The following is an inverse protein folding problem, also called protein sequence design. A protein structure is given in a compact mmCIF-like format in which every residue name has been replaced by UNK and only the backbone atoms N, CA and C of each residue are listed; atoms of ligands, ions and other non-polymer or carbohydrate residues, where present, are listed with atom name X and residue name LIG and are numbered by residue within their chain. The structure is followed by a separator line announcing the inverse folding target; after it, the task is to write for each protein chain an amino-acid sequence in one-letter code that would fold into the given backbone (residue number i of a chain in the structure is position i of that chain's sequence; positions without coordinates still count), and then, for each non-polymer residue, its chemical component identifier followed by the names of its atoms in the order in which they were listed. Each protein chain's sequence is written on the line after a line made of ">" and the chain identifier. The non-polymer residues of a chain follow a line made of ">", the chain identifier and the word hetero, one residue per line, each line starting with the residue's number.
data_IF_990819472733
#
_entry.id   IF_990819472733
#
_cell.length_a   1.000
_cell.length_b   1.000
_cell.length_c   1.000
_cell.angle_alpha   90.00
_cell.angle_beta   90.00
_cell.angle_gamma   90.00
#
_symmetry.space_group_name_H-M   'P 1'
#
loop_
_entity.id
_entity.type
_entity.pdbx_description
1 polymer ?
#
# COMPACT_ATOMS: atom_id res chain seq x y z
N UNK A 1 17.14 25.66 1.47
CA UNK A 1 18.09 26.30 2.00
C UNK A 1 18.46 27.74 2.42
N UNK A 2 18.44 28.50 3.22
CA UNK A 2 17.97 30.22 3.38
C UNK A 2 19.72 30.51 3.24
N UNK A 3 20.58 29.87 3.63
CA UNK A 3 21.88 30.41 3.14
C UNK A 3 22.20 30.26 1.59
N UNK A 4 21.41 29.08 0.63
CA UNK A 4 21.61 29.20 0.14
C UNK A 4 21.22 30.11 -1.09
N UNK A 5 20.03 30.93 -0.66
CA UNK A 5 19.24 31.68 -1.15
C UNK A 5 19.86 33.04 -1.22
N UNK A 6 20.16 33.47 0.21
CA UNK A 6 20.71 34.73 0.69
C UNK A 6 22.22 34.92 -0.16
N UNK A 7 23.28 33.75 -0.62
CA UNK A 7 23.95 33.68 -1.20
C UNK A 7 23.83 33.80 -2.67
N UNK A 8 23.16 33.34 -2.63
CA UNK A 8 22.16 33.50 -4.55
C UNK A 8 21.95 34.97 -4.85
N UNK A 9 20.90 35.71 -3.83
CA UNK A 9 20.58 37.34 -3.81
C UNK A 9 21.89 37.96 -3.68
N UNK A 10 22.80 37.73 -2.72
CA UNK A 10 24.17 38.64 -2.74
C UNK A 10 24.89 38.29 -4.31
N UNK A 11 25.44 36.93 -4.40
CA UNK A 11 26.13 37.35 -5.88
C UNK A 11 25.15 38.07 -7.34
N UNK A 12 24.18 38.02 -6.94
CA UNK A 12 23.13 38.76 -8.06
C UNK A 12 23.03 40.23 -7.97
N UNK A 13 23.33 41.06 -6.64
CA UNK A 13 23.49 42.14 -6.02
C UNK A 13 24.55 42.87 -5.76
N UNK A 14 26.21 41.99 -5.92
CA UNK A 14 27.78 42.27 -5.79
C UNK A 14 28.07 42.25 -7.09
N UNK A 15 27.03 41.62 -8.50
CA UNK A 15 28.02 41.15 -9.86
C UNK A 15 28.62 40.51 -10.11
N UNK A 16 28.96 39.30 -9.16
CA UNK A 16 29.55 38.54 -8.54
C UNK A 16 30.23 37.66 -9.90
N UNK A 17 28.67 37.45 -10.69
CA UNK A 17 29.57 36.92 -11.99
C UNK A 17 29.47 37.94 -13.14
N UNK A 18 29.40 38.85 -12.95
CA UNK A 18 29.15 40.50 -14.16
C UNK A 18 30.33 41.22 -13.57
N UNK A 19 30.32 41.51 -12.67
CA UNK A 19 31.54 42.93 -12.32
C UNK A 19 32.71 42.25 -11.50
N UNK A 20 32.34 41.37 -10.71
CA UNK A 20 33.95 40.72 -10.45
C UNK A 20 34.20 39.75 -11.38
N UNK A 21 33.66 39.13 -12.47
CA UNK A 21 34.42 38.34 -13.66
C UNK A 21 34.37 36.48 -12.91
N UNK A 22 33.64 36.76 -12.25
CA UNK A 22 33.18 35.05 -11.62
C UNK A 22 32.51 34.69 -13.06
N UNK A 23 32.87 32.59 -12.97
CA UNK A 23 32.23 32.42 -14.51
C UNK A 23 30.99 31.97 -14.05
N UNK A 24 30.18 31.59 -14.78
CA UNK A 24 28.89 31.03 -14.64
C UNK A 24 28.89 29.75 -14.80
N UNK A 25 28.32 29.04 -14.35
CA UNK A 25 28.48 27.55 -14.33
C UNK A 25 28.52 26.65 -15.26
N UNK A 26 29.18 25.83 -16.46
CA UNK A 26 28.80 25.46 -17.29
C UNK A 26 27.11 24.57 -17.42
N UNK A 27 26.31 24.75 -18.52
CA UNK A 27 25.03 24.34 -18.54
C UNK A 27 23.67 25.31 -17.67
N UNK A 28 24.32 26.27 -16.84
CA UNK A 28 23.41 27.31 -16.24
C UNK A 28 23.68 29.00 -16.91
N UNK A 29 22.35 29.49 -16.71
CA UNK A 29 22.14 31.22 -17.00
C UNK A 29 22.72 32.13 -15.98
N UNK A 30 22.75 32.92 -16.18
CA UNK A 30 22.96 33.93 -14.80
C UNK A 30 21.55 34.26 -14.10
N UNK A 31 20.39 33.93 -14.86
CA UNK A 31 19.46 34.28 -14.30
C UNK A 31 18.97 32.79 -13.64
N UNK A 32 19.55 31.98 -13.33
CA UNK A 32 19.28 30.43 -13.03
C UNK A 32 20.50 31.02 -11.56
N UNK A 33 20.82 31.22 -11.00
CA UNK A 33 22.00 31.13 -10.21
C UNK A 33 21.77 32.39 -9.13
N UNK A 34 21.34 33.11 -9.60
CA UNK A 34 20.90 34.49 -8.92
C UNK A 34 19.57 34.62 -8.62
N UNK A 35 19.53 35.54 -7.49
CA UNK A 35 18.40 36.36 -7.11
C UNK A 35 18.45 37.56 -7.32
N UNK A 36 17.40 38.16 -7.48
CA UNK A 36 16.68 40.05 -7.47
C UNK A 36 15.53 40.00 -6.73
N UNK A 37 15.93 41.57 -6.33
CA UNK A 37 14.68 41.59 -5.85
C UNK A 37 13.26 41.96 -6.51
N UNK A 38 12.76 41.56 -7.45
CA UNK A 38 11.46 40.90 -8.24
C UNK A 38 11.08 39.82 -8.26
N UNK A 39 12.18 38.54 -7.92
CA UNK A 39 12.03 37.51 -7.38
C UNK A 39 12.21 37.29 -6.15
N UNK A 40 12.40 37.99 -5.31
CA UNK A 40 12.25 38.31 -3.58
C UNK A 40 10.57 38.46 -3.68
N UNK A 41 10.50 39.87 -4.36
CA UNK A 41 9.07 40.29 -4.37
C UNK A 41 7.90 39.49 -4.96
N UNK A 42 8.00 38.86 -6.01
CA UNK A 42 7.33 38.44 -6.46
C UNK A 42 6.94 36.98 -5.09
N UNK A 43 7.96 36.27 -4.61
CA UNK A 43 7.74 35.53 -3.98
C UNK A 43 6.84 35.36 -2.19
N UNK A 44 7.57 36.90 -1.83
CA UNK A 44 6.48 37.47 -0.54
C UNK A 44 5.30 37.61 -1.13
N UNK A 45 4.81 38.45 -2.35
CA UNK A 45 3.53 38.51 -2.86
C UNK A 45 2.85 37.63 -2.98
N UNK A 46 3.23 36.35 -3.41
CA UNK A 46 2.90 35.38 -3.34
C UNK A 46 2.38 34.75 -2.16
N UNK A 47 3.07 34.73 -1.08
CA UNK A 47 2.85 34.01 -0.20
C UNK A 47 2.12 35.22 0.57
N UNK A 48 2.09 36.59 0.67
CA UNK A 48 0.98 37.55 1.11
C UNK A 48 -0.37 37.37 0.93
N UNK A 49 -0.83 37.15 -0.68
CA UNK A 49 -1.47 37.14 -1.03
C UNK A 49 -2.34 35.48 -0.42
N UNK A 50 -1.85 34.40 -0.93
CA UNK A 50 -2.52 33.06 0.39
C UNK A 50 -2.84 33.62 1.90
N UNK A 51 -2.16 34.48 2.29
CA UNK A 51 -2.51 35.07 4.00
C UNK A 51 -3.54 36.27 3.80
N UNK A 52 -3.82 36.83 3.31
CA UNK A 52 -4.51 37.84 2.74
C UNK A 52 -6.55 37.28 2.17
N UNK A 53 -6.06 36.42 1.42
CA UNK A 53 -6.92 35.35 0.74
C UNK A 53 -7.79 34.70 1.97
N UNK A 54 -6.59 33.90 3.10
CA UNK A 54 -6.74 33.06 4.15
C UNK A 54 -7.48 34.03 5.41
N UNK A 55 -7.63 35.59 5.20
CA UNK A 55 -8.11 36.57 6.19
C UNK A 55 -7.66 36.72 7.51
N UNK A 56 -6.11 36.15 7.28
CA UNK A 56 -5.37 36.05 8.60
C UNK A 56 -4.55 37.39 8.78
N UNK A 57 -4.90 38.36 7.70
CA UNK A 57 -4.41 40.29 8.34
C UNK A 57 -6.08 40.68 8.77
N UNK A 58 -6.93 40.40 8.51
CA UNK A 58 -8.34 41.13 9.20
C UNK A 58 -8.51 39.87 10.29
N UNK A 59 -8.46 38.86 10.38
CA UNK A 59 -8.27 37.84 11.74
C UNK A 59 -7.39 36.28 12.00
N UNK A 60 -6.76 36.59 12.74
CA UNK A 60 -5.13 35.83 12.32
C UNK A 60 -5.66 34.20 13.59
N UNK A 61 -6.96 34.46 14.45
CA UNK A 61 -7.16 33.63 15.40
C UNK A 61 -8.37 32.83 15.08
N UNK A 62 -8.45 31.43 15.07
CA UNK A 62 -9.76 30.77 15.47
C UNK A 62 -10.77 30.47 16.67
N UNK A 63 -11.44 30.23 16.64
CA UNK A 63 -12.14 30.09 17.89
C UNK A 63 -12.01 28.71 18.41
N UNK A 64 -11.61 28.17 19.51
CA UNK A 64 -11.40 26.42 19.91
C UNK A 64 -12.52 26.16 19.96
N UNK A 65 -13.85 26.97 20.92
CA UNK A 65 -14.80 26.30 21.12
C UNK A 65 -15.36 25.49 20.06
N UNK A 66 -15.84 26.47 18.90
CA UNK A 66 -16.19 25.80 17.97
C UNK A 66 -15.34 24.74 17.22
N UNK A 67 -14.20 24.57 17.58
CA UNK A 67 -13.55 23.64 16.96
C UNK A 67 -13.90 22.02 17.95
N UNK A 68 -14.14 22.81 19.06
CA UNK A 68 -14.57 21.23 19.84
C UNK A 68 -15.83 20.95 19.50
N UNK A 69 -16.80 21.91 18.29
CA UNK A 69 -18.09 21.21 18.37
C UNK A 69 -18.06 20.52 17.05
N UNK A 70 -16.55 21.14 16.04
CA UNK A 70 -16.62 20.38 14.77
C UNK A 70 -16.25 19.40 14.93
N UNK A 71 -15.28 19.20 15.77
CA UNK A 71 -14.44 17.86 15.35
C UNK A 71 -14.85 16.35 16.17
N UNK A 72 -15.10 15.49 15.54
CA UNK A 72 -15.38 14.29 15.93
C UNK A 72 -16.61 14.10 16.52
N UNK A 73 -17.49 15.04 14.97
CA UNK A 73 -19.02 14.73 15.30
C UNK A 73 -19.49 13.46 14.27
N UNK A 74 -20.93 13.23 15.07
CA UNK A 74 -21.16 11.69 14.53
C UNK A 74 -21.02 11.73 12.95
N UNK A 75 -21.49 12.35 12.18
CA UNK A 75 -21.38 12.60 10.66
C UNK A 75 -20.29 12.25 10.03
N UNK A 76 -19.29 13.31 10.49
CA UNK A 76 -18.24 12.67 9.90
C UNK A 76 -17.68 11.31 10.09
N UNK A 77 -17.75 10.80 11.41
CA UNK A 77 -17.77 9.33 11.58
C UNK A 77 -18.59 8.56 10.58
N UNK A 78 -19.93 8.75 10.22
CA UNK A 78 -20.81 7.97 9.66
C UNK A 78 -20.18 7.66 8.39
N UNK A 79 -19.65 9.13 7.60
CA UNK A 79 -19.00 9.25 6.40
C UNK A 79 -17.74 8.33 6.36
N UNK A 80 -16.56 8.55 7.23
CA UNK A 80 -15.55 7.70 7.13
C UNK A 80 -16.11 6.40 7.07
N UNK A 81 -16.70 5.80 8.25
CA UNK A 81 -17.22 4.58 7.98
C UNK A 81 -17.96 4.12 6.31
N UNK A 82 -18.43 4.90 6.05
CA UNK A 82 -19.40 4.65 4.93
C UNK A 82 -17.76 4.56 3.55
N UNK A 83 -16.80 5.54 3.80
CA UNK A 83 -15.81 5.80 2.80
C UNK A 83 -14.63 4.21 3.05
N UNK A 84 -15.22 3.48 4.47
CA UNK A 84 -13.87 2.89 4.38
C UNK A 84 -14.58 1.48 3.73
N UNK A 85 -15.79 1.23 4.09
CA UNK A 85 -16.55 0.31 3.20
C UNK A 85 -16.22 -0.10 1.95
N UNK A 86 -16.66 1.56 1.39
CA UNK A 86 -16.48 1.20 0.03
C UNK A 86 -14.71 1.46 -0.78
N UNK A 87 -14.20 0.61 0.36
CA UNK A 87 -13.01 1.34 -0.20
C UNK A 87 -12.28 -0.71 -0.38
N UNK A 88 -13.17 -1.52 0.22
CA UNK A 88 -12.97 -2.48 0.26
C UNK A 88 -12.64 -3.24 -1.05
N UNK A 89 -12.08 -4.04 -1.91
CA UNK A 89 -12.21 -4.74 -3.22
C UNK A 89 -12.52 -6.00 -3.02
N UNK A 90 -12.92 -6.92 -3.36
CA UNK A 90 -13.50 -7.89 -3.53
C UNK A 90 -12.47 -8.26 -5.10
N UNK A 91 -11.41 -8.97 -4.25
CA UNK A 91 -10.20 -9.85 -5.83
C UNK A 91 -10.32 -10.96 -6.12
N UNK A 92 -11.21 -11.96 -5.37
CA UNK A 92 -11.50 -13.52 -5.48
C UNK A 92 -12.69 -13.94 -4.87
N UNK A 93 -13.26 -14.25 -5.40
CA UNK A 93 -14.89 -15.09 -5.11
C UNK A 93 -15.64 -16.43 -5.80
N UNK A 94 -15.13 -17.78 -4.76
CA UNK A 94 -15.31 -18.56 -5.57
C UNK A 94 -16.76 -19.41 -4.59
N UNK A 95 -17.56 -18.73 -4.92
CA UNK A 95 -18.84 -18.73 -4.46
C UNK A 95 -18.61 -18.93 -2.81
N UNK A 96 -18.20 -18.35 -2.31
CA UNK A 96 -17.93 -17.97 -0.70
C UNK A 96 -18.57 -17.22 -0.32
N UNK A 97 -17.82 -15.94 -0.25
CA UNK A 97 -18.65 -14.49 -0.07
C UNK A 97 -19.99 -14.39 -0.58
N UNK A 98 -21.14 -13.47 0.33
CA UNK A 98 -21.12 -13.51 1.71
C UNK A 98 -20.75 -14.27 2.84
N UNK A 99 -20.34 -14.26 3.50
CA UNK A 99 -21.31 -15.60 5.07
C UNK A 99 -22.15 -14.86 5.90
N UNK A 100 -23.29 -14.68 4.62
CA UNK A 100 -24.41 -14.72 5.85
C UNK A 100 -24.83 -15.13 6.78
N UNK A 101 -25.72 -14.78 7.40
CA UNK A 101 -25.97 -15.41 8.93
C UNK A 101 -26.47 -17.04 8.83
N UNK A 102 -27.22 -17.22 7.95
CA UNK A 102 -27.52 -18.86 7.35
C UNK A 102 -26.44 -19.72 7.08
N UNK A 103 -25.10 -19.13 6.27
CA UNK A 103 -23.74 -20.01 6.36
C UNK A 103 -23.12 -19.64 7.11
N UNK A 104 -23.05 -18.61 8.62
CA UNK A 104 -22.12 -19.28 9.64
C UNK A 104 -23.37 -19.68 10.63
N UNK A 105 -24.19 -19.92 10.32
CA UNK A 105 -25.13 -20.48 11.66
C UNK A 105 -24.24 -22.05 12.08
N UNK A 106 -24.09 -21.97 13.45
CA UNK A 106 -23.63 -23.56 13.51
C UNK A 106 -22.41 -23.55 13.29
N UNK A 107 -21.35 -23.05 12.43
CA UNK A 107 -19.92 -23.15 12.05
C UNK A 107 -19.05 -22.79 12.96
N UNK A 108 -17.97 -23.08 12.59
CA UNK A 108 -16.44 -22.66 13.74
C UNK A 108 -15.96 -21.53 12.56
N UNK A 109 -15.92 -20.56 13.39
CA UNK A 109 -14.62 -19.93 12.78
C UNK A 109 -13.07 -19.52 13.51
N UNK A 110 -11.94 -20.45 12.50
CA UNK A 110 -11.00 -19.71 12.61
C UNK A 110 -10.08 -18.15 12.28
N UNK A 111 -9.84 -17.85 13.22
CA UNK A 111 -8.85 -16.08 12.82
C UNK A 111 -7.67 -16.05 13.58
N UNK A 112 -7.03 -15.21 12.57
CA UNK A 112 -5.45 -14.97 12.42
C UNK A 112 -5.31 -13.84 11.41
N UNK A 113 -4.50 -13.17 12.49
CA UNK A 113 -4.14 -11.64 11.27
C UNK A 113 -2.26 -11.59 11.62
N UNK A 114 -1.91 -11.71 10.58
CA UNK A 114 -0.31 -11.71 10.33
C UNK A 114 0.03 -9.89 10.10
N UNK A 115 1.30 -9.60 10.89
CA UNK A 115 1.77 -8.65 10.72
C UNK A 115 3.38 -8.63 10.43
N UNK A 116 4.16 -7.79 10.20
CA UNK A 116 5.82 -8.02 9.68
C UNK A 116 6.40 -8.66 11.59
N UNK A 117 5.80 -8.03 12.07
CA UNK A 117 6.03 -8.88 13.40
C UNK A 117 5.05 -9.50 13.95
N UNK A 118 5.44 -11.24 14.81
CA UNK A 118 4.45 -11.76 15.34
C UNK A 118 3.63 -11.17 16.71
N UNK A 119 4.37 -9.94 17.42
CA UNK A 119 3.43 -9.55 18.64
C UNK A 119 2.55 -8.79 18.08
N UNK A 120 2.43 -8.09 17.23
CA UNK A 120 1.66 -6.91 16.37
C UNK A 120 0.31 -8.10 15.91
N UNK A 121 0.70 -9.15 15.19
CA UNK A 121 -0.22 -10.11 14.77
C UNK A 121 -0.80 -10.64 16.01
N UNK A 122 -0.23 -11.12 16.97
CA UNK A 122 -1.22 -11.90 18.16
C UNK A 122 -1.91 -10.42 18.73
N UNK A 123 -1.64 -9.18 19.02
CA UNK A 123 -2.53 -8.54 19.04
C UNK A 123 -3.46 -7.83 18.21
N UNK A 124 -3.98 -8.25 17.12
CA UNK A 124 -4.35 -7.98 15.97
C UNK A 124 -5.15 -8.89 16.13
N UNK A 125 -5.27 -10.01 16.28
CA UNK A 125 -5.90 -11.61 16.12
C UNK A 125 -6.87 -10.99 17.41
N UNK A 126 -6.12 -11.04 18.53
CA UNK A 126 -7.55 -10.78 19.51
C UNK A 126 -8.28 -9.84 19.70
N UNK A 127 -8.05 -8.59 18.94
CA UNK A 127 -8.72 -7.95 18.24
C UNK A 127 -9.83 -8.01 17.36
N UNK A 128 -9.34 -8.61 16.41
CA UNK A 128 -10.24 -9.72 15.21
C UNK A 128 -11.23 -10.51 16.12
N UNK A 129 -10.86 -11.12 16.90
CA UNK A 129 -11.79 -11.95 17.15
C UNK A 129 -12.92 -11.40 18.30
N UNK A 130 -12.72 -10.21 18.99
CA UNK A 130 -13.48 -9.90 19.97
C UNK A 130 -14.43 -9.08 18.91
N UNK A 131 -14.48 -8.88 17.81
CA UNK A 131 -15.14 -7.83 16.68
C UNK A 131 -15.90 -9.40 16.44
N UNK A 132 -15.64 -10.44 15.99
CA UNK A 132 -16.25 -11.53 15.30
C UNK A 132 -17.20 -12.31 16.35
N UNK A 133 -16.71 -12.28 17.59
CA UNK A 133 -17.78 -12.04 19.18
C UNK A 133 -18.95 -11.30 19.26
N UNK A 134 -18.53 -10.42 18.88
CA UNK A 134 -19.71 -8.91 19.30
C UNK A 134 -21.03 -9.31 17.76
N UNK A 135 -20.19 -10.17 16.68
CA UNK A 135 -21.14 -10.57 15.42
C UNK A 135 -21.74 -12.02 15.74
N UNK A 136 -21.67 -12.51 16.68
CA UNK A 136 -22.32 -13.67 17.50
C UNK A 136 -21.66 -15.18 16.86
N UNK A 137 -20.53 -14.83 16.04
CA UNK A 137 -19.86 -15.99 15.35
C UNK A 137 -19.07 -16.62 16.79
N UNK A 138 -19.02 -18.08 16.11
CA UNK A 138 -18.51 -18.87 17.11
C UNK A 138 -17.22 -19.35 16.53
N UNK A 139 -15.94 -19.19 17.23
CA UNK A 139 -14.82 -19.48 17.51
C UNK A 139 -14.14 -20.29 17.53
N UNK A 140 -12.91 -21.15 16.83
CA UNK A 140 -12.26 -22.20 17.19
C UNK A 140 -10.55 -21.60 17.26
N UNK A 141 -10.01 -22.15 18.10
CA UNK A 141 -8.27 -21.78 17.99
C UNK A 141 -7.31 -23.05 16.90
N UNK A 142 -7.88 -24.02 16.78
CA UNK A 142 -7.81 -25.01 15.40
C UNK A 142 -8.10 -24.61 14.04
N UNK A 143 -7.37 -24.33 13.35
CA UNK A 143 -7.72 -24.77 11.74
C UNK A 143 -8.67 -25.62 11.63
N UNK A 144 -7.92 -26.70 11.95
CA UNK A 144 -8.59 -28.06 11.54
C UNK A 144 -9.91 -27.99 12.34
N UNK A 145 -10.50 -27.58 12.85
CA UNK A 145 -11.75 -27.66 13.62
C UNK A 145 -13.03 -26.44 12.44
N UNK A 146 -12.23 -25.60 12.33
CA UNK A 146 -12.80 -24.64 11.43
C UNK A 146 -13.91 -24.69 10.10
N UNK A 147 -14.64 -24.57 9.81
CA UNK A 147 -15.82 -24.07 8.58
C UNK A 147 -14.76 -23.29 7.76
N UNK A 148 -14.88 -22.22 8.48
CA UNK A 148 -14.17 -20.62 7.95
C UNK A 148 -12.91 -20.40 8.33
N UNK A 149 -12.35 -19.79 7.74
CA UNK A 149 -10.73 -19.20 8.36
C UNK A 149 -10.55 -17.65 7.28
N UNK A 150 -10.65 -16.89 8.51
CA UNK A 150 -10.29 -15.32 8.09
C UNK A 150 -9.16 -14.79 8.62
N UNK A 151 -8.28 -14.76 7.39
CA UNK A 151 -6.92 -14.85 7.38
C UNK A 151 -6.60 -12.56 7.54
N UNK A 152 -6.33 -12.28 7.88
CA UNK A 152 -5.99 -10.62 7.67
C UNK A 152 -4.34 -10.57 7.54
N UNK A 153 -4.20 -9.94 6.55
CA UNK A 153 -2.32 -10.17 6.36
C UNK A 153 -2.52 -8.17 6.35
N UNK A 154 -1.46 -7.80 7.11
CA UNK A 154 -0.50 -6.94 6.88
C UNK A 154 0.79 -6.86 6.84
N UNK A 155 1.11 -6.70 5.45
CA UNK A 155 2.77 -7.19 5.16
C UNK A 155 3.11 -6.17 5.55
N UNK A 156 4.77 -5.44 5.30
CA UNK A 156 5.49 -4.50 5.48
C UNK A 156 6.83 -4.36 4.96
N UNK A 157 6.99 -3.56 4.19
CA UNK A 157 8.81 -3.78 3.51
C UNK A 157 9.49 -2.29 3.58
N UNK A 158 10.66 -2.06 3.85
CA UNK A 158 11.09 -0.94 4.34
C UNK A 158 10.27 0.19 5.44
N UNK A 159 11.40 1.28 6.05
CA UNK A 159 10.39 2.38 6.34
C UNK A 159 11.15 3.80 5.97
N UNK A 160 10.13 4.54 6.31
CA UNK A 160 10.83 6.16 5.73
C UNK A 160 12.10 6.47 5.70
N UNK A 161 12.54 5.98 7.57
CA UNK A 161 13.86 6.40 7.99
C UNK A 161 14.83 4.88 8.12
N UNK A 162 14.62 4.17 7.84
CA UNK A 162 15.32 3.03 7.62
C UNK A 162 15.21 2.36 5.92
N UNK A 163 16.83 2.42 5.52
CA UNK A 163 16.81 1.71 4.07
C UNK A 163 16.97 0.44 4.45
N UNK A 164 17.04 -0.56 3.61
CA UNK A 164 16.71 -1.98 2.98
C UNK A 164 18.27 -1.96 2.98
N UNK A 165 19.12 -3.08 2.86
CA UNK A 165 20.29 -3.50 2.56
C UNK A 165 20.25 -3.81 0.75
N UNK A 166 18.93 -3.93 0.31
CA UNK A 166 18.89 -4.52 -0.93
C UNK A 166 17.57 -3.35 -1.11
N UNK A 167 16.92 -4.12 -2.48
CA UNK A 167 15.57 -3.50 -3.36
C UNK A 167 14.13 -3.46 -1.71
N UNK A 168 13.49 -2.95 -1.91
CA UNK A 168 11.82 -3.05 -1.19
C UNK A 168 11.62 -4.32 -2.21
N UNK A 169 11.43 -5.42 -0.84
CA UNK A 169 10.73 -6.35 -1.30
C UNK A 169 9.06 -6.81 -1.08
N UNK A 170 8.52 -7.08 -2.22
CA UNK A 170 7.24 -6.99 -2.62
C UNK A 170 6.35 -8.37 -2.45
N UNK A 171 7.48 -9.60 -2.72
CA UNK A 171 6.51 -10.93 -1.93
C UNK A 171 5.95 -10.57 -0.30
N UNK A 172 5.04 -11.56 -0.41
CA UNK A 172 4.68 -11.27 1.21
C UNK A 172 5.12 -12.69 1.59
N UNK A 173 6.46 -12.76 2.49
CA UNK A 173 7.57 -13.60 2.09
C UNK A 173 7.85 -13.75 4.00
N UNK A 174 8.46 -14.94 4.64
CA UNK A 174 9.58 -14.55 5.75
C UNK A 174 11.05 -15.75 5.47
N UNK A 175 12.03 -14.87 5.93
CA UNK A 175 13.27 -14.96 5.99
C UNK A 175 13.58 -15.99 4.22
N UNK A 176 12.96 -14.81 3.13
CA UNK A 176 13.79 -14.74 1.91
C UNK A 176 14.88 -14.62 1.93
N UNK A 177 15.84 -15.09 1.11
CA UNK A 177 17.69 -14.60 0.35
C UNK A 177 17.19 -13.17 -0.39
N UNK A 178 17.76 -12.31 -0.31
CA UNK A 178 17.45 -11.19 -1.24
C UNK A 178 18.82 -10.87 -1.58
N UNK A 179 19.26 -10.00 -2.55
CA UNK A 179 20.46 -9.74 -2.59
C UNK A 179 20.54 -8.09 -2.44
N UNK A 180 21.56 -7.24 -1.85
CA UNK A 180 21.57 -6.40 -1.34
C UNK A 180 22.34 -5.47 -2.70
N UNK A 181 22.14 -4.22 -2.45
CA UNK A 181 22.55 -3.16 -3.50
C UNK A 181 23.71 -2.34 -3.19
N UNK A 182 24.71 -2.09 -4.09
CA UNK A 182 25.57 -1.00 -4.33
C UNK A 182 25.38 -0.11 -4.15
N UNK A 183 26.16 1.45 -3.90
CA UNK A 183 26.40 2.91 -3.79
C UNK A 183 25.78 3.45 -5.00
N UNK A 184 25.46 2.63 -6.07
CA UNK A 184 24.38 2.77 -7.46
C UNK A 184 23.50 2.55 -7.27
N UNK A 185 23.27 1.32 -6.67
CA UNK A 185 21.68 0.85 -6.85
C UNK A 185 21.72 -0.16 -7.59
N UNK A 186 22.72 -0.90 -7.78
CA UNK A 186 22.86 -2.18 -8.90
C UNK A 186 22.97 -3.31 -7.87
N UNK A 187 22.69 -4.63 -8.41
CA UNK A 187 22.63 -5.94 -7.17
C UNK A 187 24.01 -6.17 -6.93
N UNK A 188 23.90 -6.59 -5.58
CA UNK A 188 25.48 -6.66 -5.42
C UNK A 188 25.63 -8.49 -4.72
N UNK A 189 26.83 -9.56 -4.65
CA UNK A 189 26.71 -10.45 -4.34
C UNK A 189 26.30 -10.94 -3.29
N UNK A 190 26.39 -9.66 -1.89
CA UNK A 190 26.14 -9.69 -1.15
C UNK A 190 24.45 -10.11 -0.31
N UNK A 191 24.10 -10.89 0.26
CA UNK A 191 22.40 -11.00 0.51
C UNK A 191 22.10 -10.72 2.40
N UNK A 192 20.96 -10.80 2.13
CA UNK A 192 20.62 -10.65 3.53
C UNK A 192 18.80 -11.27 3.47
N UNK A 193 18.75 -11.92 4.80
CA UNK A 193 17.14 -12.33 4.47
C UNK A 193 15.76 -11.20 5.37
N UNK A 194 15.39 -11.40 4.48
CA UNK A 194 14.12 -10.17 4.11
C UNK A 194 12.95 -10.79 4.82
N UNK A 195 11.92 -9.91 5.70
CA UNK A 195 10.50 -10.99 6.16
C UNK A 195 9.69 -9.82 5.83
N UNK A 196 8.79 -9.90 5.02
CA UNK A 196 7.20 -8.57 4.95
C UNK A 196 6.65 -9.15 5.75
N UNK A 197 6.29 -10.24 6.11
CA UNK A 197 5.20 -10.91 6.88
C UNK A 197 5.73 -12.05 8.34
N UNK A 198 5.79 -12.20 9.43
CA UNK A 198 6.03 -12.99 9.84
C UNK A 198 4.46 -13.68 10.46
N UNK A 199 4.69 -14.76 10.02
CA UNK A 199 4.04 -16.11 9.91
C UNK A 199 3.03 -16.31 8.96
N UNK A 200 3.86 -15.77 7.74
CA UNK A 200 3.48 -16.21 6.00
C UNK A 200 3.89 -17.76 5.60
N UNK A 201 4.91 -18.13 6.12
CA UNK A 201 5.01 -19.68 6.18
C UNK A 201 3.69 -20.78 6.35
N UNK A 202 3.12 -20.14 7.22
CA UNK A 202 1.59 -20.50 7.83
C UNK A 202 0.56 -20.68 7.18
N UNK A 203 0.53 -19.99 6.31
CA UNK A 203 -0.40 -19.60 5.13
C UNK A 203 -1.28 -20.76 4.72
N UNK A 204 -0.22 -21.44 4.03
CA UNK A 204 -0.30 -22.87 3.16
C UNK A 204 -1.11 -23.76 3.82
N UNK A 205 -0.44 -23.72 5.55
CA UNK A 205 -0.78 -24.96 6.27
C UNK A 205 -1.59 -24.72 6.97
N UNK A 206 -2.39 -24.18 7.14
CA UNK A 206 -3.69 -23.29 7.78
C UNK A 206 -4.87 -23.62 6.85
N UNK A 207 -4.55 -23.15 5.55
CA UNK A 207 -5.58 -23.31 4.55
C UNK A 207 -5.45 -24.74 4.30
N UNK A 208 -4.73 -25.93 4.02
CA UNK A 208 -4.90 -27.22 3.95
C UNK A 208 -5.56 -27.28 5.22
N UNK A 209 -5.18 -27.31 6.60
CA UNK A 209 -6.09 -27.94 7.79
C UNK A 209 -7.73 -27.84 7.51
N UNK A 210 -8.23 -26.75 7.05
CA UNK A 210 -9.59 -26.03 6.36
C UNK A 210 -9.97 -26.92 5.59
N UNK A 211 -9.38 -27.06 4.79
CA UNK A 211 -9.63 -27.50 3.61
C UNK A 211 -9.53 -29.01 3.69
N UNK A 212 -9.34 -29.42 4.22
CA UNK A 212 -9.52 -31.37 4.60
C UNK A 212 -10.74 -31.42 5.08
N UNK A 213 -10.99 -30.33 6.13
CA UNK A 213 -12.90 -30.76 6.67
C UNK A 213 -13.49 -30.22 5.74
N UNK A 214 -13.31 -29.66 4.40
CA UNK A 214 -14.36 -28.89 3.47
C UNK A 214 -15.00 -27.53 3.76
N UNK A 215 -13.83 -27.14 4.64
CA UNK A 215 -14.30 -25.88 4.84
C UNK A 215 -13.30 -24.49 4.02
N UNK A 216 -13.16 -23.38 4.51
CA UNK A 216 -13.12 -22.19 3.25
C UNK A 216 -12.15 -20.99 3.88
N UNK A 217 -11.34 -20.96 2.92
CA UNK A 217 -10.60 -19.86 3.52
C UNK A 217 -10.44 -18.42 2.74
N UNK A 218 -10.57 -17.31 3.80
CA UNK A 218 -11.02 -15.90 3.43
C UNK A 218 -9.85 -14.89 3.82
N UNK A 219 -9.48 -14.14 2.77
CA UNK A 219 -7.94 -13.32 3.45
C UNK A 219 -8.80 -12.09 2.52
N UNK A 220 -8.20 -11.32 3.91
CA UNK A 220 -7.79 -9.33 3.36
C UNK A 220 -6.97 -9.54 3.62
N UNK A 221 -5.81 -8.77 2.43
CA UNK A 221 -4.41 -8.37 2.83
C UNK A 221 -4.75 -6.45 2.50
N UNK A 222 -3.84 -6.21 3.59
CA UNK A 222 -3.69 -5.04 3.56
C UNK A 222 -2.61 -4.38 2.90
N UNK A 223 -3.05 -3.60 1.47
CA UNK A 223 -2.12 -3.25 0.47
C UNK A 223 -1.47 -1.19 0.70
N UNK A 224 -0.76 -1.61 1.52
CA UNK A 224 0.60 -0.52 1.25
C UNK A 224 1.05 -0.55 0.64
N UNK A 225 1.65 -1.37 -0.06
CA UNK A 225 2.54 -1.23 -1.31
C UNK A 225 1.96 -2.45 -2.36
N UNK A 226 2.30 -2.35 -3.95
CA UNK A 226 1.87 -3.43 -5.00
C UNK A 226 2.51 -4.69 -4.56
N UNK A 227 1.81 -5.48 -3.95
CA UNK A 227 2.51 -6.60 -2.87
C UNK A 227 2.29 -7.48 -4.39
N UNK A 228 3.06 -8.54 -4.16
CA UNK A 228 2.99 -9.97 -4.69
C UNK A 228 2.41 -10.91 -3.84
N UNK A 229 0.90 -11.36 -4.35
CA UNK A 229 -0.08 -11.73 -3.47
C UNK A 229 -0.07 -13.39 -3.52
N UNK A 230 0.93 -14.11 -4.62
CA UNK A 230 1.28 -15.40 -4.93
C UNK A 230 1.90 -16.45 -3.58
N UNK A 231 1.89 -15.48 -2.47
CA UNK A 231 2.52 -16.43 -1.13
C UNK A 231 0.96 -16.48 -0.15
N UNK A 232 -0.08 -16.10 -0.94
CA UNK A 232 -1.44 -15.99 -0.34
C UNK A 232 -2.65 -16.00 -1.06
N UNK A 233 -3.18 -15.56 -2.13
CA UNK A 233 -3.79 -15.76 -3.17
C UNK A 233 -4.55 -17.07 -3.38
N UNK A 234 -3.38 -18.01 -3.53
CA UNK A 234 -3.35 -19.76 -4.15
C UNK A 234 -3.86 -20.38 -3.04
N UNK A 235 -4.04 -20.17 -1.96
CA UNK A 235 -4.81 -20.40 -0.79
C UNK A 235 -5.92 -20.14 -0.32
N UNK A 236 -6.80 -19.39 -0.77
CA UNK A 236 -7.89 -19.03 -0.60
C UNK A 236 -9.38 -19.15 -1.56
N UNK A 237 -10.05 -19.22 -0.95
CA UNK A 237 -11.18 -19.10 -1.40
C UNK A 237 -11.92 -17.76 -1.81
N UNK A 238 -12.00 -16.94 -1.15
CA UNK A 238 -12.03 -15.66 -1.50
C UNK A 238 -10.84 -14.60 -1.03
N UNK A 239 -10.32 -13.63 -1.63
CA UNK A 239 -9.53 -12.94 -1.13
C UNK A 239 -10.07 -11.32 -1.51
N UNK A 240 -9.94 -10.74 -0.35
CA UNK A 240 -10.16 -9.16 -0.33
C UNK A 240 -8.77 -8.40 -0.39
N UNK A 241 -8.90 -6.90 -0.76
CA UNK A 241 -7.75 -5.87 -0.62
C UNK A 241 -8.69 -4.75 0.19
N UNK A 242 -7.48 -4.81 1.61
CA UNK A 242 -7.96 -3.01 2.08
C UNK A 242 -6.67 -1.90 1.80
N UNK A 243 -6.39 -0.97 1.92
CA UNK A 243 -5.46 0.14 2.02
C UNK A 243 -5.70 1.07 3.39
N UNK A 244 -5.43 0.49 4.69
CA UNK A 244 -5.79 1.03 5.78
C UNK A 244 -7.18 0.87 6.01
N UNK A 245 -7.93 0.15 5.56
CA UNK A 245 -9.41 0.12 5.64
C UNK A 245 -9.22 -0.64 7.47
N UNK A 246 -10.23 -0.07 8.29
CA UNK A 246 -10.62 -0.55 9.29
C UNK A 246 -11.00 -2.41 9.47
N UNK A 247 -10.55 -2.97 10.31
CA UNK A 247 -11.02 -4.47 9.72
C UNK A 247 -12.35 -4.63 10.31
N UNK A 248 -13.43 -3.93 11.28
CA UNK A 248 -14.70 -4.25 10.94
C UNK A 248 -15.42 -3.65 9.48
N UNK A 249 -14.81 -3.28 8.59
CA UNK A 249 -15.61 -2.26 7.65
C UNK A 249 -15.50 -3.71 6.65
N UNK A 250 -13.95 -4.43 6.18
CA UNK A 250 -14.24 -5.33 5.95
C UNK A 250 -14.26 -6.80 6.25
N UNK A 251 -14.65 -6.42 7.41
CA UNK A 251 -15.79 -7.79 8.29
C UNK A 251 -17.32 -7.34 8.03
N UNK A 252 -17.56 -6.66 7.59
CA UNK A 252 -19.44 -6.00 7.32
C UNK A 252 -19.35 -6.51 5.52
N UNK A 253 -18.11 -6.64 4.90
CA UNK A 253 -17.79 -6.85 3.06
C UNK A 253 -18.10 -8.73 3.39
N UNK A 254 -16.88 -9.15 4.38
CA UNK A 254 -17.04 -10.33 4.42
C UNK A 254 -18.62 -11.20 4.88
N UNK A 255 -19.05 -10.44 5.67
CA UNK A 255 -20.83 -10.94 6.45
C UNK A 255 -21.90 -10.62 5.35
N UNK A 256 -21.65 -9.85 4.65
CA UNK A 256 -22.71 -9.46 3.79
C UNK A 256 -23.37 -7.77 3.78
N UNK A 257 -22.92 -7.36 5.25
CA UNK A 257 -23.46 -6.29 5.46
C UNK A 257 -23.78 -4.76 4.77
N UNK A 258 -22.44 -5.02 3.88
CA UNK A 258 -21.89 -4.37 2.90
C UNK A 258 -21.66 -4.93 1.52
N UNK A 259 -22.59 -4.56 0.26
CA UNK A 259 -21.68 -5.09 -0.57
C UNK A 259 -20.14 -4.19 -1.19
N UNK A 260 -19.54 -5.45 -1.97
CA UNK A 260 -18.03 -4.72 -2.17
C UNK A 260 -18.33 -3.85 -3.68
N UNK A 261 -18.04 -2.85 -3.60
CA UNK A 261 -17.60 -2.00 -4.61
C UNK A 261 -16.63 -1.14 -4.83
N UNK A 262 -15.39 -1.12 -3.76
CA UNK A 262 -13.99 -0.79 -4.11
C UNK A 262 -13.68 -1.43 -5.65
N UNK A 263 -12.68 -0.90 -5.84
CA UNK A 263 -11.61 -1.01 -6.87
C UNK A 263 -10.26 -0.69 -6.90
N UNK A 264 -9.52 -1.54 -7.42
CA UNK A 264 -7.87 -1.78 -7.58
C UNK A 264 -7.31 -0.20 -7.61
N UNK A 265 -6.78 0.43 -7.34
CA UNK A 265 -5.98 1.93 -7.51
C UNK A 265 -4.66 1.50 -8.12
N UNK A 266 -4.49 0.39 -8.13
CA UNK A 266 -3.10 -0.28 -8.59
C UNK A 266 -3.06 -1.44 -9.28
N UNK A 267 -2.47 -1.92 -10.05
CA UNK A 267 -1.72 -3.20 -10.70
C UNK A 267 -0.96 -3.85 -9.96
N UNK A 268 -1.35 -5.34 -9.93
CA UNK A 268 -0.06 -6.15 -9.09
C UNK A 268 1.05 -6.85 -9.62
N UNK A 269 2.02 -6.86 -9.53
CA UNK A 269 2.71 -7.91 -9.96
C UNK A 269 3.04 -9.33 -9.74
N UNK A 270 3.32 -9.94 -10.74
CA UNK A 270 3.31 -11.09 -11.24
C UNK A 270 3.93 -11.88 -10.40
N UNK A 271 5.61 -11.85 -10.15
CA UNK A 271 5.90 -12.18 -9.01
C UNK A 271 7.72 -11.55 -9.81
N UNK A 272 8.08 -12.08 -8.72
CA UNK A 272 9.69 -11.66 -8.59
C UNK A 272 10.20 -11.48 -10.09
N UNK A 273 9.89 -12.22 -11.13
CA UNK A 273 10.36 -11.80 -12.68
C UNK A 273 9.91 -10.94 -13.49
N UNK A 274 9.07 -10.47 -12.98
CA UNK A 274 8.66 -9.05 -13.79
C UNK A 274 9.32 -7.86 -12.91
N UNK A 275 10.08 -7.85 -11.79
CA UNK A 275 10.98 -6.81 -10.88
C UNK A 275 12.37 -7.14 -10.69
N UNK A 276 12.70 -8.32 -11.68
CA UNK A 276 14.11 -8.44 -11.71
C UNK A 276 14.74 -7.58 -12.48
N UNK A 277 16.00 -7.38 -11.78
CA UNK A 277 16.86 -6.13 -11.65
C UNK A 277 18.60 -7.08 -12.40
N UNK A 278 18.77 -6.31 -13.80
CA UNK A 278 20.26 -6.51 -13.97
C UNK A 278 21.23 -6.34 -13.54
N UNK A 279 22.05 -6.72 -13.62
CA UNK A 279 23.88 -5.94 -13.46
C UNK A 279 24.43 -5.20 -13.42
N UNK A 280 23.22 -3.98 -14.11
CA UNK A 280 23.69 -3.00 -14.58
C UNK A 280 22.32 -1.81 -13.74
N UNK A 281 21.57 -2.82 -12.86
CA UNK A 281 20.45 -1.49 -12.09
C UNK A 281 19.59 -1.10 -12.58
N UNK A 282 18.96 -2.37 -14.28
CA UNK A 282 17.93 -1.80 -15.08
C UNK A 282 16.93 -2.54 -14.50
N UNK A 283 15.42 -2.73 -13.94
CA UNK A 283 14.68 -3.30 -13.77
C UNK A 283 14.30 -3.68 -15.25
N UNK A 284 13.73 -5.06 -15.42
CA UNK A 284 13.13 -5.44 -16.62
C UNK A 284 11.44 -4.82 -16.93
N UNK A 285 11.16 -4.85 -15.73
CA UNK A 285 9.44 -3.41 -16.08
C UNK A 285 10.38 -2.01 -15.92
N UNK A 286 10.07 -1.41 -16.84
CA UNK A 286 10.42 0.20 -16.53
C UNK A 286 9.99 0.87 -15.70
N UNK A 287 10.72 1.31 -15.06
CA UNK A 287 10.42 2.07 -13.41
C UNK A 287 9.31 3.47 -13.14
N UNK A 288 9.55 3.77 -14.67
CA UNK A 288 8.75 5.40 -14.66
C UNK A 288 7.42 4.59 -15.28
N UNK A 289 6.95 3.62 -15.81
CA UNK A 289 5.74 3.41 -16.12
C UNK A 289 4.95 2.68 -15.41
N UNK A 290 4.05 3.57 -14.92
CA UNK A 290 2.62 3.10 -13.73
C UNK A 290 2.17 1.82 -14.46
N UNK A 291 1.90 0.58 -13.54
CA UNK A 291 1.67 -0.65 -13.60
C UNK A 291 1.19 -1.04 -14.11
N UNK A 292 -0.61 -0.99 -14.82
CA UNK A 292 -1.39 -0.55 -15.63
C UNK A 292 -1.19 -0.48 -17.29
N UNK A 293 0.35 -0.44 -17.59
CA UNK A 293 0.81 -0.04 -18.65
C UNK A 293 1.85 -0.83 -18.62
N UNK A 294 2.66 -1.61 -17.54
CA UNK A 294 3.87 -2.04 -18.07
C UNK A 294 3.94 -2.73 -19.14
N UNK A 295 2.73 -3.82 -18.96
CA UNK A 295 2.77 -4.84 -20.30
C UNK A 295 3.06 -4.48 -21.41
N UNK A 296 3.54 -3.35 -22.14
CA UNK A 296 3.51 -2.33 -23.49
C UNK A 296 4.61 -3.07 -23.62
N UNK A 297 5.67 -2.33 -22.65
CA UNK A 297 6.90 -2.24 -22.54
C UNK A 297 7.55 -3.76 -22.12
N UNK A 298 7.27 -5.03 -21.60
CA UNK A 298 7.68 -6.18 -21.07
C UNK A 298 7.86 -6.88 -22.42
N UNK A 299 8.96 -8.11 -22.53
CA UNK A 299 9.62 -8.44 -23.25
C UNK A 299 8.56 -9.60 -23.72
N UNK A 300 7.83 -9.73 -25.39
CA UNK A 300 6.87 -10.80 -25.70
C UNK A 300 6.97 -12.15 -25.54
N UNK A 301 7.95 -12.65 -24.93
CA UNK A 301 8.56 -14.36 -24.29
C UNK A 301 7.79 -14.40 -22.91
N UNK A 302 7.66 -12.62 -22.34
CA UNK A 302 7.09 -12.65 -20.62
C UNK A 302 5.61 -12.54 -20.46
N UNK A 303 5.33 -12.98 -21.92
CA UNK A 303 3.68 -12.40 -22.33
C UNK A 303 2.55 -13.59 -22.03
N UNK A 304 1.48 -13.40 -21.52
CA UNK A 304 0.52 -14.81 -21.72
C UNK A 304 -0.22 -14.74 -23.00
N UNK A 305 -1.10 -15.62 -23.06
CA UNK A 305 -1.54 -15.55 -24.30
C UNK A 305 -2.89 -14.44 -24.56
N UNK A 306 -3.22 -13.50 -23.82
CA UNK A 306 -3.88 -12.40 -23.50
C UNK A 306 -2.65 -10.83 -23.76
N UNK A 307 -1.81 -11.47 -23.62
CA UNK A 307 -0.56 -10.18 -24.00
C UNK A 307 0.33 -9.53 -22.79
N UNK A 308 -0.53 -9.58 -21.56
CA UNK A 308 0.07 -9.70 -20.38
C UNK A 308 0.99 -10.28 -19.90
N UNK A 309 2.10 -9.27 -19.00
CA UNK A 309 3.64 -10.28 -18.71
C UNK A 309 3.39 -9.93 -17.05
N UNK A 310 2.97 -8.31 -16.62
CA UNK A 310 3.31 -7.78 -15.18
C UNK A 310 2.12 -8.25 -14.47
N UNK A 311 0.78 -7.90 -14.58
CA UNK A 311 -0.10 -8.33 -14.23
C UNK A 311 0.10 -9.59 -13.50
N UNK A 312 -0.38 -9.62 -12.24
CA UNK A 312 -0.86 -11.19 -11.43
C UNK A 312 -2.10 -11.56 -12.45
N UNK A 313 -2.29 -12.74 -12.21
CA UNK A 313 -3.12 -13.39 -12.85
C UNK A 313 -3.41 -14.45 -11.83
N UNK A 314 -4.79 -14.38 -11.54
CA UNK A 314 -5.28 -15.78 -10.54
C UNK A 314 -5.82 -16.90 -11.38
N UNK A 315 -6.04 -18.27 -10.54
CA UNK A 315 -6.42 -19.33 -11.35
C UNK A 315 -7.82 -19.52 -12.10
N UNK A 316 -8.44 -18.38 -11.75
CA UNK A 316 -9.86 -18.06 -12.49
C UNK A 316 -9.48 -17.30 -13.52
N UNK A 317 -8.46 -16.57 -13.96
CA UNK A 317 -8.07 -16.19 -15.37
C UNK A 317 -8.27 -14.58 -15.26
N UNK A 318 -8.66 -14.57 -13.98
CA UNK A 318 -8.85 -12.87 -12.99
C UNK A 318 -6.99 -11.94 -12.97
N UNK A 319 -7.20 -10.99 -13.69
CA UNK A 319 -6.00 -10.28 -13.73
C UNK A 319 -6.09 -8.89 -12.47
N UNK A 320 -5.34 -8.63 -11.48
CA UNK A 320 -5.46 -7.86 -10.85
C UNK A 320 -4.92 -6.33 -11.06
N UNK A 321 -5.77 -5.80 -11.65
CA UNK A 321 -5.10 -4.83 -12.30
C UNK A 321 -5.87 -3.37 -12.01
N UNK A 322 -5.36 -2.31 -12.19
CA UNK A 322 -6.25 -1.00 -12.23
C UNK A 322 -7.75 -1.00 -12.49
N UNK A 323 -8.50 -1.05 -11.80
CA UNK A 323 -10.10 -1.15 -11.97
C UNK A 323 -11.17 -2.16 -11.43
N UNK A 324 -10.00 -3.13 -11.67
CA UNK A 324 -9.98 -4.40 -11.04
C UNK A 324 -10.92 -4.74 -9.81
N UNK A 325 -12.07 -5.33 -9.12
CA UNK A 325 -12.99 -5.37 -8.23
C UNK A 325 -14.21 -6.31 -8.29
N UNK A 326 -14.10 -7.09 -7.82
CA UNK A 326 -15.45 -8.00 -8.17
C UNK A 326 -16.73 -7.79 -7.23
N UNK A 327 -17.77 -8.21 -7.39
CA UNK A 327 -19.44 -7.87 -7.15
C UNK A 327 -19.45 -9.42 -6.31
N UNK A 328 -20.23 -9.24 -5.59
CA UNK A 328 -20.95 -10.83 -5.06
C UNK A 328 -22.03 -11.87 -6.28
#
# INVERSE_FOLDING_TARGET
>A
DLEAAKEAYRRGKEGYYTTQGHKVPKGYKLEDIILDDEALTRAAARTLRERFELGLFENPYRNPEKAVEIVGNKKDWENAADVHRKSVVLLKNQDTLPLTEEKVKGKKVYARCFHKTEEKGKEATCELKAMLEKENISLTEKPEEADYALLFVTPSSGEYFNATAGYLELEICQGKEVCNVDEKGRPSKETHEETTLAGALEIPAIAEAVHKNGGKVIANINFTLAWEVGGVEPYTDALLAGFDTYPWATLEVILGKFSPVGKMPITLPRNDSVLAVDENGVCISPNDVPGYDKDKYMPDSMKDENGKAYAYRDKAGNYYELDFGLKY
#
